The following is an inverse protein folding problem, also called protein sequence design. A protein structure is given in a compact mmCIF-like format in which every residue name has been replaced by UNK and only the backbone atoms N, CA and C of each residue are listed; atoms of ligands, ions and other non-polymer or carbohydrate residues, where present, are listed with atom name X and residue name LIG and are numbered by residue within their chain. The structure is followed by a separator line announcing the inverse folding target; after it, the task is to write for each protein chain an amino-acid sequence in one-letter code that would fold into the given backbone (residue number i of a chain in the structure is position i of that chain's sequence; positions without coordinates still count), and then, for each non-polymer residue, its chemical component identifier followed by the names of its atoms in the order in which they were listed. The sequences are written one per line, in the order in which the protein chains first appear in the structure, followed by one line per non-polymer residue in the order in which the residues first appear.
data_IF_997776130679
#
_entry.id   IF_997776130679
#
_cell.length_a   1.000
_cell.length_b   1.000
_cell.length_c   1.000
_cell.angle_alpha   90.00
_cell.angle_beta   90.00
_cell.angle_gamma   90.00
#
_symmetry.space_group_name_H-M   'P 1'
#
loop_
_entity.id
_entity.type
_entity.pdbx_description
1 polymer ?
#
# COMPACT_ATOMS: atom_id res chain seq x y z
N UNK A 1 -1.63 16.99 -9.23
CA UNK A 1 -0.03 16.23 -9.12
C UNK A 1 -0.12 15.19 -8.98
N UNK A 2 0.47 14.55 -10.08
CA UNK A 2 0.66 13.13 -10.62
C UNK A 2 1.52 12.75 -8.82
N UNK A 3 1.10 11.49 -8.12
CA UNK A 3 1.68 11.22 -7.29
C UNK A 3 2.77 10.05 -7.67
N UNK A 4 4.20 10.81 -7.96
CA UNK A 4 5.46 9.87 -8.51
C UNK A 4 5.23 8.69 -7.80
N UNK A 5 5.19 7.54 -7.76
CA UNK A 5 5.44 6.29 -7.29
C UNK A 5 7.13 6.52 -7.36
N UNK A 6 7.53 6.13 -5.87
CA UNK A 6 8.96 5.91 -5.73
C UNK A 6 9.39 4.59 -7.12
N UNK A 7 9.93 4.87 -7.55
CA UNK A 7 10.81 4.87 -8.87
C UNK A 7 11.71 3.62 -7.98
N UNK A 8 11.98 3.86 -7.15
CA UNK A 8 13.46 3.14 -6.69
C UNK A 8 13.21 1.94 -5.55
N UNK A 9 11.82 1.98 -5.30
CA UNK A 9 11.46 0.97 -4.04
C UNK A 9 10.66 1.05 -2.78
N UNK A 10 10.00 -0.03 -2.34
CA UNK A 10 8.88 0.48 -1.04
C UNK A 10 10.03 1.30 -0.05
N UNK A 11 10.83 0.98 0.03
CA UNK A 11 11.69 1.37 1.33
C UNK A 11 13.08 2.09 0.38
N UNK A 12 13.38 2.54 2.06
CA UNK A 12 14.62 3.86 1.21
C UNK A 12 16.12 3.24 2.19
N UNK A 13 17.52 3.40 1.67
CA UNK A 13 18.54 2.80 2.16
C UNK A 13 18.42 3.16 3.94
N UNK A 14 18.04 4.40 4.62
CA UNK A 14 18.06 4.51 5.23
C UNK A 14 16.79 3.55 6.47
N UNK A 15 15.69 2.81 5.69
CA UNK A 15 15.39 1.47 6.49
C UNK A 15 15.80 0.36 6.24
N UNK A 16 16.54 0.06 5.46
CA UNK A 16 17.93 -0.89 5.35
C UNK A 16 18.74 -0.56 6.21
N UNK A 17 19.50 0.62 6.24
CA UNK A 17 20.17 0.59 7.59
C UNK A 17 20.10 0.30 9.11
N UNK A 18 18.51 0.65 9.30
CA UNK A 18 18.05 -0.06 10.31
C UNK A 18 17.71 -1.23 10.98
N UNK A 19 18.23 -1.94 10.01
CA UNK A 19 17.91 -3.44 9.57
C UNK A 19 19.23 -4.12 9.76
N UNK A 20 20.75 -3.66 9.27
CA UNK A 20 22.39 -3.43 9.25
C UNK A 20 22.76 -3.11 10.34
N UNK A 21 22.29 -3.22 12.38
CA UNK A 21 23.05 -3.02 13.02
C UNK A 21 23.98 -3.07 13.44
N UNK A 22 25.00 -3.32 12.52
CA UNK A 22 26.66 -3.25 12.73
C UNK A 22 27.31 -2.63 11.49
N UNK A 23 26.40 -2.22 10.36
CA UNK A 23 26.98 -1.35 9.89
C UNK A 23 26.22 -0.07 9.47
N UNK A 24 27.50 0.66 9.21
CA UNK A 24 26.92 2.22 8.51
C UNK A 24 26.87 2.13 6.84
N UNK A 25 25.53 2.51 6.13
CA UNK A 25 24.96 2.70 4.84
C UNK A 25 25.69 4.12 4.38
N UNK A 26 26.96 4.45 3.74
CA UNK A 26 26.99 5.87 3.39
C UNK A 26 27.64 6.08 2.35
N UNK A 27 27.91 7.30 1.60
CA UNK A 27 28.27 7.30 -0.18
C UNK A 27 30.03 6.24 0.01
N UNK A 28 30.67 6.13 1.46
CA UNK A 28 31.92 5.69 1.35
C UNK A 28 32.11 4.37 1.54
N UNK A 29 30.91 3.46 2.16
CA UNK A 29 30.84 2.41 2.83
C UNK A 29 30.73 1.01 1.83
N UNK A 30 31.03 0.04 1.51
CA UNK A 30 31.37 -0.84 1.03
C UNK A 30 30.07 -1.81 1.41
N UNK A 31 28.93 -2.06 1.01
CA UNK A 31 28.30 -1.70 -0.18
C UNK A 31 28.09 -0.14 0.23
N UNK A 32 28.26 0.74 -0.50
CA UNK A 32 27.50 2.04 -0.69
C UNK A 32 26.04 2.36 -0.87
N UNK A 33 25.89 3.41 -0.78
CA UNK A 33 24.62 4.48 -0.73
C UNK A 33 23.97 3.82 -2.12
N UNK A 34 24.55 4.52 -2.98
CA UNK A 34 24.04 4.40 -4.89
C UNK A 34 23.93 2.19 -4.86
N UNK A 35 24.87 1.50 -4.16
CA UNK A 35 24.71 0.30 -4.96
C UNK A 35 23.38 -0.36 -3.56
N UNK A 36 23.37 -0.07 -3.03
CA UNK A 36 21.58 -0.07 -1.53
C UNK A 36 20.66 0.03 -2.36
N UNK A 37 20.70 1.50 -3.20
CA UNK A 37 19.35 1.78 -3.98
C UNK A 37 19.13 1.05 -5.41
N UNK A 38 20.45 0.52 -5.48
CA UNK A 38 19.81 -0.17 -6.79
C UNK A 38 19.64 -1.63 -6.03
N UNK A 39 20.15 -2.49 -5.52
CA UNK A 39 18.98 -3.25 -5.00
C UNK A 39 17.91 -3.17 -4.41
N UNK A 40 17.41 -2.03 -3.79
CA UNK A 40 16.16 -1.92 -3.56
C UNK A 40 15.24 -1.86 -4.64
N UNK A 41 15.42 -1.22 -5.72
CA UNK A 41 15.12 -0.97 -7.09
C UNK A 41 15.01 -2.73 -7.59
N UNK A 42 15.73 -3.38 -7.41
CA UNK A 42 15.53 -4.91 -7.80
C UNK A 42 14.94 -5.58 -7.09
N UNK A 43 14.91 -5.76 -5.71
CA UNK A 43 14.01 -6.20 -5.22
C UNK A 43 12.36 -5.69 -5.08
N UNK A 44 12.49 -4.11 -5.42
CA UNK A 44 11.36 -3.77 -5.86
C UNK A 44 10.57 -4.16 -6.69
N UNK A 45 10.95 -4.25 -7.88
CA UNK A 45 10.73 -5.38 -9.44
C UNK A 45 10.24 -7.01 -9.25
N UNK A 46 11.37 -7.74 -8.02
CA UNK A 46 11.01 -8.49 -7.81
C UNK A 46 9.72 -8.81 -7.02
N UNK A 47 9.76 -8.19 -5.93
CA UNK A 47 8.39 -7.90 -4.95
C UNK A 47 7.11 -7.82 -5.96
N UNK A 48 7.29 -6.69 -6.60
CA UNK A 48 6.23 -6.73 -7.61
C UNK A 48 5.70 -7.45 -9.01
N UNK A 49 6.34 -8.45 -9.05
CA UNK A 49 6.17 -9.90 -9.48
C UNK A 49 5.83 -11.06 -8.53
N UNK A 50 6.13 -11.27 -7.84
CA UNK A 50 5.37 -11.89 -6.71
C UNK A 50 3.87 -11.65 -6.18
N UNK A 51 3.79 -9.98 -6.50
CA UNK A 51 2.40 -9.45 -6.03
C UNK A 51 1.37 -9.56 -6.98
N UNK A 52 1.78 -9.83 -8.43
CA UNK A 52 1.09 -10.09 -9.95
C UNK A 52 1.20 -11.55 -9.75
N UNK A 53 1.98 -12.29 -9.45
CA UNK A 53 2.04 -13.89 -9.40
C UNK A 53 0.97 -14.58 -8.54
N UNK A 54 0.75 -13.28 -7.04
CA UNK A 54 -0.30 -13.92 -6.14
C UNK A 54 -1.85 -13.14 -6.49
N UNK A 55 -2.15 -12.22 -7.83
CA UNK A 55 -3.01 -11.48 -8.11
C UNK A 55 -3.46 -10.56 -7.34
N UNK A 56 -2.37 -9.77 -7.07
CA UNK A 56 -2.56 -8.50 -6.53
C UNK A 56 -2.53 -7.66 -7.76
N UNK A 57 -2.41 -6.16 -7.74
CA UNK A 57 -2.58 -5.39 -8.44
C UNK A 57 -0.63 -4.18 -8.11
N UNK A 58 0.19 -4.33 -8.94
CA UNK A 58 1.41 -4.29 -8.54
C UNK A 58 2.31 -3.40 -9.51
N UNK A 59 2.47 -1.75 -8.96
CA UNK A 59 2.96 -1.91 -7.98
C UNK A 59 1.77 -1.34 -7.12
N UNK A 60 1.85 -1.79 -6.03
CA UNK A 60 1.13 -0.93 -4.49
C UNK A 60 1.27 0.53 -4.28
N UNK A 61 0.36 1.28 -3.93
CA UNK A 61 0.74 2.83 -3.95
C UNK A 61 1.33 2.95 -2.23
N UNK A 62 2.55 3.38 -2.59
CA UNK A 62 3.36 3.66 -1.04
C UNK A 62 2.91 4.64 0.48
N UNK A 63 2.07 5.47 -0.17
CA UNK A 63 1.24 5.92 1.09
C UNK A 63 -0.67 6.11 0.64
N UNK A 64 -1.55 6.07 1.18
CA UNK A 64 -2.73 6.30 1.27
C UNK A 64 -2.74 7.61 0.71
N UNK A 65 -3.95 7.94 0.16
CA UNK A 65 -4.89 9.19 -0.36
C UNK A 65 -4.52 10.30 1.01
N UNK A 66 -4.59 11.21 0.71
CA UNK A 66 -5.14 12.59 1.71
C UNK A 66 -6.14 13.36 1.46
N UNK A 67 -7.10 13.16 1.96
CA UNK A 67 -8.27 13.99 1.86
C UNK A 67 -8.40 15.15 3.00
N UNK A 68 -8.22 15.92 2.69
CA UNK A 68 -8.55 17.45 3.27
C UNK A 68 -9.87 17.77 4.03
N UNK A 69 -9.92 18.34 4.94
CA UNK A 69 -10.97 18.67 5.66
C UNK A 69 -12.23 18.35 6.26
N UNK A 70 -13.27 18.17 6.43
CA UNK A 70 -14.48 17.18 7.37
C UNK A 70 -15.39 16.97 5.84
N UNK A 71 -15.56 15.76 5.94
CA UNK A 71 -15.94 15.51 4.85
C UNK A 71 -17.03 14.72 5.24
N UNK A 72 -18.22 15.06 4.46
CA UNK A 72 -19.82 14.49 4.31
C UNK A 72 -20.49 13.80 3.54
N UNK A 73 -21.10 13.10 2.80
CA UNK A 73 -21.94 12.90 1.70
C UNK A 73 -22.49 14.10 1.33
N UNK A 74 -22.31 14.19 -0.15
CA UNK A 74 -22.87 15.14 -0.84
C UNK A 74 -24.07 14.79 -1.22
N UNK A 75 -24.27 13.59 -1.79
CA UNK A 75 -26.06 13.65 -2.32
C UNK A 75 -26.22 11.79 -1.15
N UNK A 76 -27.20 11.40 -0.89
CA UNK A 76 -27.93 10.49 -0.39
C UNK A 76 -27.51 9.40 -0.76
N UNK A 77 -27.14 8.31 -0.12
CA UNK A 77 -26.31 7.38 -0.56
C UNK A 77 -27.26 6.20 -0.58
N UNK A 78 -27.94 5.56 -1.56
CA UNK A 78 -28.66 4.47 -1.95
C UNK A 78 -28.06 3.14 -1.64
N UNK A 79 -29.17 2.31 -1.09
CA UNK A 79 -28.82 0.57 -1.02
C UNK A 79 -28.42 0.17 -2.51
N UNK A 80 -27.35 -0.39 -1.95
CA UNK A 80 -26.49 -1.02 -3.12
C UNK A 80 -25.86 0.20 -4.07
N UNK A 81 -25.73 1.05 -3.93
CA UNK A 81 -25.16 2.27 -4.59
C UNK A 81 -23.12 1.73 -4.42
N UNK A 82 -22.83 1.63 -5.17
CA UNK A 82 -21.44 1.21 -5.00
C UNK A 82 -20.01 2.55 -5.42
N UNK A 83 -20.57 3.83 -5.27
CA UNK A 83 -20.56 5.07 -5.13
C UNK A 83 -20.94 5.88 -4.78
N UNK A 84 -20.08 6.75 -3.49
CA UNK A 84 -20.48 8.11 -3.21
C UNK A 84 -19.92 9.42 -3.38
N UNK A 85 -20.29 9.97 -3.28
CA UNK A 85 -20.22 11.62 -4.00
C UNK A 85 -19.78 12.28 -2.31
N UNK A 86 -18.84 13.04 -2.37
CA UNK A 86 -18.29 13.60 -1.12
C UNK A 86 -17.80 15.14 -1.19
N UNK A 87 -18.40 15.81 -0.26
CA UNK A 87 -18.04 17.25 0.08
C UNK A 87 -17.45 17.93 1.28
N UNK A 88 -16.67 18.95 1.53
CA UNK A 88 -16.31 19.61 2.97
C UNK A 88 -17.98 19.88 3.38
N UNK A 89 -17.73 19.81 4.70
CA UNK A 89 -18.81 20.58 5.29
C UNK A 89 -18.30 22.11 5.41
N UNK A 90 -17.55 22.83 5.06
CA UNK A 90 -17.27 24.13 4.98
C UNK A 90 -16.37 24.36 4.16
N UNK A 91 -16.15 24.93 2.98
CA UNK A 91 -15.24 25.27 1.90
C UNK A 91 -15.07 23.98 1.31
N UNK A 92 -14.02 23.94 0.83
CA UNK A 92 -13.66 22.36 -0.08
C UNK A 92 -13.03 21.18 0.43
N UNK A 93 -12.71 20.25 -0.10
CA UNK A 93 -12.43 19.33 -0.04
C UNK A 93 -10.97 19.44 -0.75
N UNK A 94 -9.87 19.15 -0.28
CA UNK A 94 -8.68 19.28 -1.03
C UNK A 94 -7.97 17.65 -1.09
N UNK A 95 -6.74 17.26 -2.16
CA UNK A 95 -6.29 16.05 -2.09
C UNK A 95 -6.76 15.30 -2.85
N UNK A 96 -6.39 13.46 -2.23
CA UNK A 96 -6.43 12.49 -3.59
C UNK A 96 -7.17 11.49 -2.60
N UNK A 97 -7.98 10.53 -3.11
CA UNK A 97 -8.11 9.44 -2.23
C UNK A 97 -7.36 8.47 -3.22
N UNK A 98 -7.08 7.49 -2.50
CA UNK A 98 -6.50 6.21 -3.16
C UNK A 98 -7.34 4.90 -3.19
N UNK A 99 -6.84 4.55 -3.97
CA UNK A 99 -7.33 2.49 -3.63
C UNK A 99 -6.94 2.04 -2.45
N UNK A 100 -8.00 1.46 -1.21
CA UNK A 100 -7.95 0.85 -0.53
C UNK A 100 -7.71 1.60 0.87
N UNK A 101 -8.20 3.23 0.38
CA UNK A 101 -8.46 4.06 1.54
C UNK A 101 -10.30 3.71 2.29
N UNK A 102 -10.09 4.07 3.16
CA UNK A 102 -11.34 3.54 3.90
C UNK A 102 -12.08 4.85 4.37
N UNK A 103 -13.70 4.30 4.47
CA UNK A 103 -14.65 5.28 4.37
C UNK A 103 -15.83 4.71 5.38
N UNK A 104 -16.13 5.19 6.37
CA UNK A 104 -17.10 5.16 7.39
C UNK A 104 -18.07 6.25 7.74
N UNK A 105 -19.30 5.89 7.20
CA UNK A 105 -20.68 6.82 7.17
C UNK A 105 -20.79 6.78 8.45
N UNK A 106 -21.29 8.03 9.22
CA UNK A 106 -21.94 7.79 10.48
C UNK A 106 -22.99 7.45 10.71
N UNK A 107 -23.64 6.34 11.56
CA UNK A 107 -24.48 5.39 11.48
C UNK A 107 -24.89 4.43 11.33
N UNK A 108 -24.06 4.46 9.89
CA UNK A 108 -24.04 3.17 8.82
C UNK A 108 -23.29 1.79 10.17
N UNK A 109 -21.99 2.33 10.29
CA UNK A 109 -21.05 1.21 10.78
C UNK A 109 -20.38 0.38 10.10
N UNK A 110 -20.40 0.29 9.12
CA UNK A 110 -19.68 0.26 8.04
C UNK A 110 -18.44 0.14 7.05
N UNK A 111 -17.77 -0.34 7.34
CA UNK A 111 -16.26 0.05 6.33
C UNK A 111 -16.45 -0.02 5.28
N UNK A 112 -16.13 0.90 3.98
CA UNK A 112 -16.65 0.89 2.46
C UNK A 112 -14.39 1.12 2.40
N UNK A 113 -14.47 0.88 1.14
CA UNK A 113 -12.99 0.41 1.05
C UNK A 113 -12.60 1.13 -0.73
N UNK A 114 -12.28 2.58 -0.94
CA UNK A 114 -11.93 3.03 -2.13
C UNK A 114 -11.56 1.74 -3.43
N UNK A 115 -12.49 1.85 -4.38
CA UNK A 115 -11.89 0.51 -5.17
C UNK A 115 -10.88 1.01 -6.18
N UNK A 116 -10.85 2.31 -6.29
CA UNK A 116 -9.36 3.46 -7.50
C UNK A 116 -9.02 4.34 -6.35
N UNK A 117 -8.45 5.15 -7.56
CA UNK A 117 -7.57 5.91 -7.35
C UNK A 117 -8.52 7.12 -7.92
N UNK A 118 -9.07 8.29 -6.73
CA UNK A 118 -10.22 9.27 -7.41
C UNK A 118 -9.12 10.70 -6.68
N UNK A 119 -9.52 12.04 -7.36
CA UNK A 119 -9.16 13.28 -7.37
C UNK A 119 -10.22 14.23 -6.88
N UNK A 120 -9.67 14.81 -6.05
CA UNK A 120 -11.04 16.23 -5.56
C UNK A 120 -10.88 17.30 -6.86
N UNK A 121 -11.97 17.41 -7.28
CA UNK A 121 -12.55 18.15 -8.55
C UNK A 121 -12.19 19.66 -7.94
N UNK A 122 -12.85 20.50 -8.86
CA UNK A 122 -12.55 22.24 -9.20
C UNK A 122 -13.44 22.59 -7.94
N UNK A 123 -14.42 21.91 -8.16
CA UNK A 123 -15.68 22.19 -7.13
C UNK A 123 -15.54 21.69 -5.64
N UNK A 124 -14.03 21.43 -5.53
CA UNK A 124 -14.23 20.91 -4.21
C UNK A 124 -14.91 19.55 -3.60
N UNK A 125 -14.89 18.74 -4.36
CA UNK A 125 -16.05 17.39 -4.15
C UNK A 125 -15.63 16.70 -4.64
N UNK A 126 -15.83 14.89 -4.31
CA UNK A 126 -15.04 13.50 -4.92
C UNK A 126 -15.94 12.91 -5.04
N UNK A 127 -16.19 11.95 -6.33
CA UNK A 127 -16.46 10.38 -6.58
C UNK A 127 -16.10 9.74 -6.04
N UNK A 128 -16.30 8.61 -5.18
CA UNK A 128 -15.58 7.71 -4.62
C UNK A 128 -16.66 6.29 -5.06
N UNK A 129 -15.75 5.45 -5.86
CA UNK A 129 -16.06 3.97 -5.93
C UNK A 129 -15.94 3.12 -4.70
N UNK A 130 -16.95 2.19 -4.30
CA UNK A 130 -16.32 1.57 -2.88
C UNK A 130 -17.00 0.56 -2.87
N UNK A 131 -16.59 -0.29 -2.07
CA UNK A 131 -16.92 -1.74 -1.26
C UNK A 131 -16.57 -2.36 -0.45
N UNK A 132 -17.75 -2.92 0.20
CA UNK A 132 -18.63 -3.59 -0.25
C UNK A 132 -19.42 -2.30 -0.65
N UNK A 133 -21.04 -2.92 -1.10
CA UNK A 133 -22.14 -1.84 -1.59
C UNK A 133 -22.93 -0.99 -0.48
N UNK A 134 -23.13 -0.16 -0.63
CA UNK A 134 -23.90 0.63 0.62
C UNK A 134 -25.11 -0.36 1.14
N UNK A 135 -25.26 -0.97 2.38
CA UNK A 135 -25.66 -1.65 3.13
C UNK A 135 -26.87 -0.85 4.09
N UNK A 136 -26.65 0.51 4.18
CA UNK A 136 -27.70 1.41 4.31
C UNK A 136 -28.13 2.61 3.80
N UNK A 137 -29.13 3.09 3.71
CA UNK A 137 -29.41 4.41 2.88
C UNK A 137 -29.39 5.39 3.95
N UNK A 138 -28.80 6.02 3.43
CA UNK A 138 -27.94 7.11 4.44
C UNK A 138 -28.15 8.56 3.77
N UNK A 139 -28.35 9.66 4.71
CA UNK A 139 -29.02 10.98 3.82
C UNK A 139 -27.63 11.90 3.68
N UNK A 140 -27.98 12.92 2.55
CA UNK A 140 -26.96 13.52 2.33
C UNK A 140 -26.77 14.36 3.47
N UNK A 141 -25.31 15.16 3.50
CA UNK A 141 -24.80 15.61 4.59
C UNK A 141 -24.36 15.64 5.66
N UNK A 142 -24.05 13.57 5.85
CA UNK A 142 -24.09 12.96 7.21
C UNK A 142 -22.62 12.64 7.11
N UNK A 143 -21.92 12.89 7.97
CA UNK A 143 -20.43 12.58 8.13
C UNK A 143 -19.91 11.43 7.75
N UNK A 144 -18.86 11.33 7.46
CA UNK A 144 -18.00 10.63 6.84
C UNK A 144 -16.63 10.55 7.17
N UNK A 145 -16.29 9.30 8.10
CA UNK A 145 -15.00 9.48 8.72
C UNK A 145 -14.17 8.76 7.24
N UNK A 146 -12.97 9.28 7.00
CA UNK A 146 -11.68 9.05 5.97
C UNK A 146 -10.89 8.49 6.72
N UNK A 147 -9.86 7.14 6.65
CA UNK A 147 -9.31 6.79 7.01
C UNK A 147 -8.15 5.91 5.56
N UNK A 148 -6.90 7.04 5.37
CA UNK A 148 -5.84 6.30 4.55
C UNK A 148 -5.28 5.05 4.55
N UNK A 149 -5.12 4.22 3.75
CA UNK A 149 -4.63 2.92 3.44
C UNK A 149 -2.89 2.78 3.95
N UNK A 150 -2.77 3.01 5.20
CA UNK A 150 -1.38 2.62 5.74
C UNK A 150 -0.62 1.70 5.75
N UNK A 151 -1.48 0.23 5.94
CA UNK A 151 -0.60 -1.06 6.84
C UNK A 151 0.20 -1.77 5.24
N UNK A 152 -0.47 -1.61 4.30
CA UNK A 152 -0.24 -2.29 3.10
C UNK A 152 1.06 -1.91 2.53
N UNK A 153 1.38 -0.35 2.79
CA UNK A 153 2.60 0.04 2.78
C UNK A 153 3.97 -0.09 3.60
N UNK A 154 3.19 -0.47 4.91
CA UNK A 154 4.62 -0.91 5.97
C UNK A 154 4.80 -2.17 6.20
N UNK A 155 4.42 -3.39 5.41
CA UNK A 155 4.56 -4.55 4.97
C UNK A 155 5.34 -4.80 4.23
N UNK A 156 5.41 -4.12 2.46
CA UNK A 156 6.07 -4.01 1.49
C UNK A 156 7.63 -3.31 1.98
N UNK A 157 7.27 -2.48 2.63
CA UNK A 157 8.44 -1.67 2.65
C UNK A 157 9.40 -2.73 3.81
N UNK A 158 8.60 -3.06 4.89
CA UNK A 158 9.28 -4.05 6.03
C UNK A 158 9.95 -5.39 4.78
N UNK A 159 9.40 -5.50 4.07
CA UNK A 159 9.59 -6.88 3.12
C UNK A 159 10.61 -6.42 2.20
N UNK A 160 10.77 -5.53 1.44
CA UNK A 160 11.94 -4.76 0.64
C UNK A 160 13.11 -4.68 1.25
N UNK A 161 13.03 -3.85 2.47
CA UNK A 161 14.08 -3.27 3.19
C UNK A 161 14.97 -4.76 3.81
N UNK A 162 14.16 -5.97 4.31
CA UNK A 162 14.92 -7.27 4.30
C UNK A 162 15.57 -7.63 3.82
N UNK A 163 14.98 -7.67 2.33
CA UNK A 163 15.93 -8.43 1.20
C UNK A 163 17.00 -7.78 1.18
N UNK A 164 16.90 -6.05 0.67
CA UNK A 164 18.16 -5.57 0.47
C UNK A 164 19.12 -5.92 1.93
N UNK A 165 18.71 -5.91 3.10
CA UNK A 165 19.44 -6.14 4.16
C UNK A 165 20.44 -7.67 3.89
N UNK A 166 19.85 -8.58 3.78
CA UNK A 166 20.11 -9.86 3.43
C UNK A 166 21.31 -9.61 2.17
N UNK A 167 20.94 -8.76 1.44
CA UNK A 167 22.42 -8.23 0.57
C UNK A 167 23.43 -7.50 0.92
N UNK A 168 22.85 -6.72 1.52
CA UNK A 168 24.01 -5.39 2.06
C UNK A 168 24.71 -6.71 3.17
N UNK A 169 24.44 -7.40 4.33
CA UNK A 169 25.19 -8.31 5.17
C UNK A 169 25.98 -9.38 4.26
N UNK A 170 25.49 -9.63 3.13
CA UNK A 170 26.29 -10.87 2.52
C UNK A 170 27.41 -10.44 1.56
N UNK A 171 27.63 -8.83 1.40
CA UNK A 171 28.44 -7.74 0.53
C UNK A 171 29.33 -7.34 1.50
N UNK A 172 28.92 -6.98 2.71
CA UNK A 172 29.70 -6.17 3.57
C UNK A 172 30.65 -6.99 4.76
N UNK A 173 30.36 -8.35 5.05
CA UNK A 173 31.04 -9.68 5.70
C UNK A 173 31.37 -10.59 4.66
N UNK A 174 31.34 -10.37 3.62
CA UNK A 174 31.80 -11.92 2.60
C UNK A 174 33.70 -11.72 2.50
N UNK A 175 34.10 -11.07 3.02
CA UNK A 175 35.21 -11.07 3.53
C UNK A 175 36.04 -11.26 5.00
N UNK A 176 35.61 -10.90 5.50
CA UNK A 176 35.47 -11.16 7.02
C UNK A 176 35.30 -12.34 7.82
N UNK A 177 35.32 -13.41 7.44
CA UNK A 177 35.40 -15.11 8.03
C UNK A 177 34.23 -14.85 8.94
N UNK A 178 33.20 -14.22 8.73
CA UNK A 178 32.46 -14.57 10.01
C UNK A 178 31.20 -15.11 9.40
N UNK A 179 30.34 -15.71 10.23
CA UNK A 179 29.35 -16.76 9.60
C UNK A 179 27.98 -15.70 9.01
N UNK A 180 28.34 -15.33 8.29
CA UNK A 180 26.96 -14.42 7.56
C UNK A 180 25.92 -14.78 7.07
N UNK A 181 25.65 -15.97 7.47
CA UNK A 181 24.57 -17.33 7.50
C UNK A 181 23.77 -17.06 9.46
N UNK A 182 24.41 -16.92 9.88
CA UNK A 182 23.85 -16.64 11.44
C UNK A 182 23.05 -14.96 11.32
N UNK A 183 24.33 -14.54 10.42
CA UNK A 183 23.33 -13.00 10.78
C UNK A 183 22.25 -12.52 10.06
N UNK A 184 22.12 -13.20 8.83
CA UNK A 184 21.24 -12.94 7.55
C UNK A 184 19.94 -14.44 7.98
N UNK A 185 20.34 -14.73 8.61
CA UNK A 185 19.30 -16.45 8.88
C UNK A 185 17.98 -15.81 9.44
N UNK A 186 17.79 -14.99 10.68
CA UNK A 186 16.75 -14.08 11.11
C UNK A 186 15.53 -13.66 10.20
N UNK A 187 16.52 -12.67 8.90
CA UNK A 187 16.33 -11.59 7.84
C UNK A 187 15.49 -12.87 6.74
N UNK A 188 16.09 -14.01 6.15
CA UNK A 188 15.24 -14.76 5.53
C UNK A 188 14.43 -15.60 6.05
N UNK A 189 14.11 -15.96 7.53
CA UNK A 189 12.60 -16.45 8.02
C UNK A 189 12.27 -15.67 7.84
N UNK A 190 12.20 -14.43 7.95
CA UNK A 190 10.53 -13.45 8.32
C UNK A 190 11.05 -12.83 6.52
N UNK A 191 11.37 -12.88 5.69
CA UNK A 191 11.43 -12.64 4.40
C UNK A 191 10.07 -13.65 3.56
N UNK A 192 10.74 -15.38 4.25
CA UNK A 192 9.72 -15.68 3.26
C UNK A 192 8.62 -16.21 3.69
N UNK A 193 8.17 -15.68 5.34
CA UNK A 193 7.39 -15.63 6.06
C UNK A 193 6.09 -15.23 5.47
N UNK A 194 6.96 -13.73 5.17
CA UNK A 194 6.06 -12.37 4.16
C UNK A 194 5.97 -13.32 3.07
N UNK A 195 6.66 -13.61 2.13
CA UNK A 195 5.94 -13.56 0.85
C UNK A 195 5.32 -14.96 0.50
N UNK A 196 5.35 -16.25 1.87
CA UNK A 196 4.23 -17.42 1.78
C UNK A 196 3.18 -16.89 1.93
N UNK A 197 3.19 -15.65 3.00
CA UNK A 197 1.47 -14.86 3.78
C UNK A 197 0.71 -14.65 2.13
N UNK A 198 2.16 -13.52 1.42
CA UNK A 198 1.31 -13.14 0.42
C UNK A 198 1.09 -13.86 -0.82
N UNK A 199 1.50 -14.88 -1.25
CA UNK A 199 1.24 -15.99 -1.76
C UNK A 199 -0.22 -16.93 -1.69
N UNK A 200 -0.29 -17.08 -0.09
CA UNK A 200 -1.25 -18.01 0.63
C UNK A 200 -2.38 -16.74 0.63
N UNK A 201 -2.35 -15.65 0.22
CA UNK A 201 -3.35 -14.51 0.19
C UNK A 201 -3.87 -14.03 1.62
N UNK A 202 -2.85 -14.93 3.00
CA UNK A 202 -2.83 -14.45 4.20
C UNK A 202 -3.33 -12.84 4.68
N UNK A 203 -2.59 -11.79 3.91
CA UNK A 203 -2.40 -10.54 4.00
C UNK A 203 -3.24 -10.18 3.17
N UNK A 204 -4.55 -9.03 3.57
CA UNK A 204 -5.44 -8.05 2.77
C UNK A 204 -4.29 -6.93 2.56
N UNK A 205 -4.19 -6.36 1.24
CA UNK A 205 -3.78 -5.35 0.48
C UNK A 205 -4.95 -4.32 0.01
N UNK A 206 -5.32 -3.44 0.68
CA UNK A 206 -6.56 -3.04 0.14
C UNK A 206 -6.27 -2.38 -1.37
N UNK A 207 -4.66 -1.59 -1.29
CA UNK A 207 -4.01 -0.84 -2.38
C UNK A 207 -3.95 -1.38 -3.35
N UNK A 208 -4.08 -3.06 -3.12
CA UNK A 208 -3.45 -4.07 -4.37
C UNK A 208 -4.32 -4.78 -4.85
N UNK A 209 -5.96 -4.61 -4.34
CA UNK A 209 -6.94 -5.16 -4.84
C UNK A 209 -6.77 -5.44 -6.32
N UNK A 210 -7.56 -6.86 -7.01
CA UNK A 210 -7.61 -7.10 -8.10
C UNK A 210 -8.26 -5.93 -9.23
N UNK A 211 -7.25 -5.46 -10.00
CA UNK A 211 -7.55 -4.67 -11.43
C UNK A 211 -9.00 -5.82 -11.76
N UNK A 212 -10.14 -5.61 -11.65
CA UNK A 212 -11.03 -6.37 -12.77
C UNK A 212 -11.24 -6.07 -13.73
N UNK A 213 -10.23 -6.88 -14.60
CA UNK A 213 -10.12 -6.62 -16.11
C UNK A 213 -11.73 -6.89 -16.48
N UNK A 214 -11.96 -4.88 -16.89
CA UNK A 214 -13.03 -5.22 -17.62
C UNK A 214 -13.51 -5.91 -19.30
N UNK A 215 -14.11 -7.32 -18.82
CA UNK A 215 -13.73 -7.95 -20.33
C UNK A 215 -13.88 -9.71 -19.45
N UNK A 216 -15.35 -9.81 -19.32
CA UNK A 216 -15.36 -11.05 -19.28
C UNK A 216 -15.26 -12.25 -18.17
N UNK A 217 -16.15 -11.83 -17.36
CA UNK A 217 -16.40 -13.83 -16.57
C UNK A 217 -15.63 -13.22 -14.89
N UNK A 218 -16.42 -12.60 -14.76
CA UNK A 218 -16.32 -12.90 -12.85
C UNK A 218 -16.28 -14.47 -12.68
N UNK A 219 -14.76 -14.40 -12.09
CA UNK A 219 -14.32 -15.50 -11.28
C UNK A 219 -14.33 -15.30 -9.85
N UNK A 220 -15.26 -15.09 -9.22
CA UNK A 220 -15.42 -14.69 -7.68
C UNK A 220 -14.91 -16.33 -7.06
N UNK A 221 -13.30 -15.76 -6.84
CA UNK A 221 -12.91 -17.09 -5.88
C UNK A 221 -13.58 -16.77 -4.31
N UNK A 222 -14.96 -16.68 -4.23
CA UNK A 222 -15.27 -16.80 -2.63
C UNK A 222 -14.60 -18.12 -1.96
N UNK A 223 -13.32 -17.70 -1.33
CA UNK A 223 -12.97 -18.85 -0.32
C UNK A 223 -13.58 -18.66 0.96
N UNK A 224 -14.72 -19.67 0.94
CA UNK A 224 -15.28 -19.98 2.50
C UNK A 224 -14.10 -20.65 3.18
#
# INVERSE_FOLDING_TARGET
MAITLSTTGYCEATDVGAMVQQFTIDTNSDPSTAETEAWISEDFGEINAILRAAGYAAPVAQAGGSLGGTVLLKDKANLMDSIISLKASSGSLTGTVRRGDFFVISGDGQRYMATRDDIVNTDGEIVVAVEPWIEVETAANTAVTYTAAVDAAKLLKGLNATMTAIRVQRAAYSSSGTSVDELVQPLIVERDRIISGLQGGLYDIPSAAVETIAGGGTMSLLRS
#
